data_IF_058829333882
#
_entry.id   IF_058829333882
#
_cell.length_a   1.000
_cell.length_b   1.000
_cell.length_c   1.000
_cell.angle_alpha   90.00
_cell.angle_beta   90.00
_cell.angle_gamma   90.00
#
_symmetry.space_group_name_H-M   'P 1'
#
loop_
_entity.id
_entity.type
_entity.pdbx_description
1 polymer ?
#
# COMPACT_ATOMS: atom_id res chain seq x y z
N UNK A 1 -18.07 -14.50 46.72
CA UNK A 1 -17.91 -14.16 45.52
C UNK A 1 -16.30 -13.51 45.12
N UNK A 2 -15.43 -13.84 45.01
CA UNK A 2 -13.92 -13.74 44.48
C UNK A 2 -14.11 -13.38 42.94
N UNK A 3 -13.59 -12.29 42.87
CA UNK A 3 -13.46 -12.04 41.63
C UNK A 3 -12.43 -12.25 40.70
N UNK A 4 -12.29 -13.51 40.10
CA UNK A 4 -10.49 -14.07 40.00
C UNK A 4 -10.69 -13.31 38.58
N UNK A 5 -9.76 -11.72 38.78
CA UNK A 5 -9.28 -10.82 38.22
C UNK A 5 -7.90 -11.85 37.39
N UNK A 6 -8.24 -12.09 36.34
CA UNK A 6 -6.98 -12.67 35.54
C UNK A 6 -5.89 -11.92 35.56
N UNK A 7 -4.63 -11.77 35.98
CA UNK A 7 -3.39 -10.98 35.99
C UNK A 7 -3.12 -10.99 34.61
N UNK A 8 -3.47 -10.30 33.74
CA UNK A 8 -2.46 -10.08 32.31
C UNK A 8 -1.35 -9.33 31.85
N UNK A 9 -1.11 -8.93 33.28
CA UNK A 9 -0.10 -8.30 33.25
C UNK A 9 1.29 -9.31 32.61
N UNK A 10 1.40 -10.03 32.67
CA UNK A 10 2.34 -11.25 32.11
C UNK A 10 2.14 -12.02 30.82
N UNK A 11 1.06 -11.27 30.08
CA UNK A 11 0.70 -11.44 28.58
C UNK A 11 1.80 -11.43 27.86
N UNK A 12 2.78 -11.79 27.25
CA UNK A 12 3.87 -11.38 26.30
C UNK A 12 3.11 -11.80 25.01
N UNK A 13 2.68 -10.55 23.99
CA UNK A 13 2.01 -11.10 22.96
C UNK A 13 2.75 -11.70 21.47
N UNK A 14 4.06 -11.67 21.85
CA UNK A 14 5.09 -12.21 20.88
C UNK A 14 5.21 -13.60 21.26
N UNK A 15 4.92 -14.18 21.76
CA UNK A 15 4.85 -16.12 22.36
C UNK A 15 3.54 -16.31 20.83
N UNK A 16 2.99 -15.79 20.70
CA UNK A 16 1.64 -16.30 19.77
C UNK A 16 2.17 -16.60 18.65
N UNK A 17 2.22 -18.03 18.16
CA UNK A 17 2.97 -18.45 16.75
C UNK A 17 1.82 -17.73 15.61
N UNK A 18 2.61 -17.36 14.45
CA UNK A 18 1.58 -17.23 13.30
C UNK A 18 0.75 -18.50 12.87
N UNK A 19 0.25 -19.05 13.11
CA UNK A 19 -0.99 -20.16 12.85
C UNK A 19 -1.89 -20.37 11.41
N UNK A 20 -2.00 -21.11 11.23
CA UNK A 20 -3.16 -20.58 9.82
C UNK A 20 -4.44 -20.31 10.26
N UNK A 21 -4.70 -20.23 11.52
CA UNK A 21 -6.54 -19.82 11.99
C UNK A 21 -5.84 -18.25 12.23
N UNK A 22 -4.73 -17.97 12.70
CA UNK A 22 -4.14 -16.81 12.93
C UNK A 22 -4.19 -15.87 11.43
N UNK A 23 -3.18 -16.48 10.69
CA UNK A 23 -3.47 -15.69 9.09
C UNK A 23 -5.09 -15.81 8.84
N UNK A 24 -5.93 -16.99 8.78
CA UNK A 24 -6.90 -16.51 8.51
C UNK A 24 -7.89 -15.10 9.11
N UNK A 25 -7.96 -15.16 10.69
CA UNK A 25 -8.56 -13.91 11.26
C UNK A 25 -7.98 -12.57 10.77
N UNK A 26 -6.42 -12.77 10.32
CA UNK A 26 -5.86 -11.50 10.01
C UNK A 26 -6.25 -10.91 8.57
N UNK A 27 -6.39 -12.32 7.41
CA UNK A 27 -7.28 -11.95 5.94
C UNK A 27 -8.38 -11.51 6.44
N UNK A 28 -9.24 -11.81 7.14
CA UNK A 28 -10.83 -11.26 7.24
C UNK A 28 -10.78 -10.21 8.03
N UNK A 29 -9.06 -9.53 8.53
CA UNK A 29 -9.11 -8.51 9.23
C UNK A 29 -8.66 -7.05 8.21
N UNK A 30 -8.19 -7.62 6.79
CA UNK A 30 -7.65 -6.83 6.06
C UNK A 30 -8.66 -5.55 5.58
N UNK A 31 -8.84 -4.73 5.30
CA UNK A 31 -9.63 -4.05 4.26
C UNK A 31 -9.40 -4.04 2.92
N UNK A 32 -10.18 -3.91 2.27
CA UNK A 32 -9.94 -4.13 0.66
C UNK A 32 -8.79 -3.08 0.65
N UNK A 33 -8.67 -2.06 1.01
CA UNK A 33 -7.89 -0.90 0.73
C UNK A 33 -6.06 -1.76 1.00
N UNK A 34 -6.23 -2.44 2.29
CA UNK A 34 -4.99 -3.21 2.93
C UNK A 34 -4.45 -3.86 2.05
N UNK A 35 -5.32 -4.56 1.50
CA UNK A 35 -5.08 -5.73 0.49
C UNK A 35 -4.43 -5.13 -0.96
N UNK A 36 -5.25 -4.03 -1.33
CA UNK A 36 -4.98 -3.04 -2.64
C UNK A 36 -3.22 -2.84 -2.28
N UNK A 37 -2.90 -2.16 -1.17
CA UNK A 37 -1.72 -1.28 -0.08
C UNK A 37 -0.58 -2.62 -0.36
N UNK A 38 -0.89 -3.87 -0.05
CA UNK A 38 -0.56 -4.93 -0.06
C UNK A 38 0.11 -5.42 -1.38
N UNK A 39 -0.86 -5.33 -2.38
CA UNK A 39 -1.05 -6.22 -3.52
C UNK A 39 0.46 -5.02 -4.37
N UNK A 40 0.27 -3.52 -4.52
CA UNK A 40 1.13 -2.37 -5.09
C UNK A 40 2.17 -2.46 -3.95
N UNK A 41 2.65 -3.15 -2.96
CA UNK A 41 3.18 -2.32 -1.77
C UNK A 41 5.06 -1.87 -2.37
N UNK A 42 5.46 -2.86 -3.13
CA UNK A 42 6.73 -2.07 -3.61
C UNK A 42 6.56 -1.01 -4.30
N UNK A 43 5.33 -0.70 -5.49
CA UNK A 43 5.05 0.49 -6.24
C UNK A 43 5.37 1.89 -5.19
N UNK A 44 4.22 1.56 -4.33
CA UNK A 44 3.47 2.75 -3.23
C UNK A 44 4.71 2.79 -1.84
N UNK A 45 6.09 1.89 -1.62
CA UNK A 45 6.94 1.70 -0.71
C UNK A 45 7.79 2.90 -1.60
N UNK A 46 7.97 3.43 -2.76
CA UNK A 46 8.83 4.02 -3.40
C UNK A 46 8.57 5.55 -3.52
N UNK A 47 6.66 5.34 -4.30
CA UNK A 47 6.18 6.49 -4.61
C UNK A 47 5.39 6.29 -6.32
N UNK A 48 4.13 6.33 -5.95
CA UNK A 48 2.87 6.08 -6.78
C UNK A 48 1.93 6.70 -7.44
N UNK A 49 1.52 7.02 -8.36
CA UNK A 49 1.26 7.97 -9.06
C UNK A 49 -0.53 8.20 -8.50
N UNK A 50 -0.86 8.94 -7.96
CA UNK A 50 -2.76 8.89 -7.67
C UNK A 50 -3.60 8.36 -8.72
N UNK A 51 -3.13 9.16 -9.54
CA UNK A 51 -3.89 8.93 -10.54
C UNK A 51 -4.23 7.24 -11.00
N UNK A 52 -4.02 6.91 -11.25
CA UNK A 52 -3.53 5.43 -11.46
C UNK A 52 -4.06 4.67 -10.58
N UNK A 53 -3.34 4.75 -9.68
CA UNK A 53 -4.03 4.07 -8.14
C UNK A 53 -5.29 3.72 -8.33
N UNK A 54 -6.01 4.98 -8.57
CA UNK A 54 -7.33 5.40 -8.58
C UNK A 54 -8.20 4.39 -9.57
N UNK A 55 -7.58 4.05 -10.74
CA UNK A 55 -7.93 2.88 -12.07
C UNK A 55 -7.88 1.91 -11.05
N UNK A 56 -7.46 1.24 -10.02
CA UNK A 56 -7.47 0.11 -9.27
C UNK A 56 -8.60 -0.18 -7.87
N UNK A 57 -8.76 1.22 -7.85
CA UNK A 57 -9.79 1.41 -6.68
C UNK A 57 -10.61 -0.13 -6.86
N UNK A 58 -11.37 -0.54 -5.95
CA UNK A 58 -12.35 -1.83 -5.69
C UNK A 58 -13.49 -1.01 -6.25
N UNK A 59 -14.36 -1.82 -6.86
CA UNK A 59 -16.07 -1.49 -7.44
C UNK A 59 -16.72 -0.94 -6.48
N UNK A 60 -16.51 -2.01 -5.33
CA UNK A 60 -17.14 -1.64 -3.75
C UNK A 60 -17.23 -0.28 -3.25
N UNK A 61 -16.10 0.27 -3.59
CA UNK A 61 -15.20 1.40 -2.91
C UNK A 61 -15.89 2.59 -3.99
N UNK A 62 -16.61 3.80 -3.32
CA UNK A 62 -17.00 5.24 -4.29
C UNK A 62 -15.45 5.78 -4.50
N UNK A 63 -15.16 6.23 -4.99
CA UNK A 63 -13.58 6.92 -5.23
C UNK A 63 -13.37 8.14 -4.47
N UNK A 64 -14.53 8.37 -3.78
CA UNK A 64 -14.22 10.15 -2.99
C UNK A 64 -14.23 8.97 -1.57
N UNK A 65 -14.38 7.90 -1.08
CA UNK A 65 -14.45 7.09 0.02
C UNK A 65 -13.03 6.48 -0.37
N UNK A 66 -12.86 6.31 -1.34
CA UNK A 66 -11.07 5.55 -1.70
C UNK A 66 -9.99 6.35 -1.25
N UNK A 67 -10.40 7.42 -1.75
CA UNK A 67 -8.76 8.72 -1.85
C UNK A 67 -8.79 8.76 -0.02
N UNK A 68 -10.37 8.92 0.95
CA UNK A 68 -9.87 9.05 2.65
C UNK A 68 -9.55 8.24 3.50
N UNK A 69 -9.77 6.55 2.77
CA UNK A 69 -9.36 5.60 3.00
C UNK A 69 -8.13 5.13 2.80
N UNK A 70 -7.60 5.55 1.62
CA UNK A 70 -6.02 5.52 1.90
C UNK A 70 -5.05 6.18 2.43
N UNK A 71 -5.47 7.39 2.52
CA UNK A 71 -4.96 8.27 3.31
C UNK A 71 -4.67 7.42 5.13
N UNK A 72 -5.38 6.56 5.18
CA UNK A 72 -5.14 6.00 6.62
C UNK A 72 -3.68 5.24 6.35
N UNK A 73 -3.19 4.57 4.87
CA UNK A 73 -2.05 3.46 5.00
C UNK A 73 -1.10 4.32 4.44
N UNK A 74 -1.33 5.66 3.25
CA UNK A 74 -0.28 6.46 2.68
C UNK A 74 -0.50 7.74 2.83
N UNK A 75 0.18 8.08 2.65
CA UNK A 75 0.50 9.63 2.59
C UNK A 75 0.30 10.35 0.73
N UNK A 76 0.33 11.67 0.82
CA UNK A 76 0.15 12.09 -0.80
C UNK A 76 1.01 13.08 -0.59
N UNK A 77 2.02 13.07 -1.53
CA UNK A 77 2.96 13.54 -1.61
C UNK A 77 2.88 14.69 -3.12
N UNK A 78 3.48 15.79 -3.23
CA UNK A 78 3.05 16.57 -4.43
C UNK A 78 4.79 16.83 -5.30
N UNK A 79 4.91 16.77 -6.03
CA UNK A 79 6.20 16.94 -6.93
C UNK A 79 5.95 17.43 -8.07
N UNK A 80 6.97 18.21 -8.41
CA UNK A 80 7.20 19.17 -9.93
C UNK A 80 7.61 18.69 -10.72
N UNK A 81 7.25 17.80 -11.77
CA UNK A 81 8.32 17.38 -13.26
C UNK A 81 7.91 17.86 -13.73
N UNK A 82 8.75 18.28 -15.41
CA UNK A 82 8.62 18.68 -16.09
C UNK A 82 7.43 19.57 -16.14
N UNK A 83 7.69 20.89 -15.71
CA UNK A 83 6.40 21.60 -15.41
C UNK A 83 5.15 21.46 -15.32
N UNK A 84 4.60 20.64 -14.41
CA UNK A 84 3.40 19.97 -14.16
C UNK A 84 3.75 19.19 -12.75
N UNK A 85 2.66 20.06 -11.92
CA UNK A 85 2.67 19.25 -10.27
C UNK A 85 1.93 17.73 -10.83
N UNK A 86 2.52 16.55 -10.00
CA UNK A 86 2.10 15.50 -9.96
C UNK A 86 2.00 14.80 -8.59
N UNK A 87 0.48 14.26 -8.17
CA UNK A 87 0.48 14.02 -6.94
C UNK A 87 0.62 12.18 -6.65
N UNK A 88 1.32 11.88 -5.71
CA UNK A 88 1.92 10.55 -5.43
C UNK A 88 1.81 9.96 -3.84
N UNK A 89 0.90 8.72 -4.28
CA UNK A 89 1.45 8.46 -3.33
C UNK A 89 2.12 7.52 -2.11
N UNK A 90 2.58 7.22 -1.09
CA UNK A 90 3.53 6.81 -0.51
C UNK A 90 3.30 5.68 0.59
N UNK A 91 3.71 4.94 0.89
CA UNK A 91 2.95 3.86 2.23
C UNK A 91 3.55 5.29 3.56
N UNK A 92 2.64 5.08 4.49
CA UNK A 92 3.29 5.61 5.74
C UNK A 92 4.37 4.89 6.40
N UNK A 93 5.88 5.75 6.82
CA UNK A 93 6.71 5.14 7.36
C UNK A 93 6.03 4.02 8.21
N UNK A 94 5.16 4.35 9.26
CA UNK A 94 4.52 3.62 10.47
C UNK A 94 3.99 2.21 9.73
N UNK A 95 3.47 2.26 8.82
CA UNK A 95 2.68 1.28 8.12
C UNK A 95 3.31 0.22 7.43
N UNK A 96 4.82 0.50 7.08
CA UNK A 96 5.36 -0.19 6.15
C UNK A 96 5.28 -1.89 6.53
N UNK A 97 6.36 -1.86 8.25
CA UNK A 97 6.19 -2.87 8.61
C UNK A 97 5.15 -3.84 8.43
N UNK A 98 4.12 -3.36 9.05
CA UNK A 98 2.81 -3.82 9.32
C UNK A 98 1.64 -4.82 8.08
N UNK A 99 2.44 -3.66 6.83
CA UNK A 99 2.01 -4.24 5.50
C UNK A 99 2.63 -4.78 4.76
N UNK A 100 3.98 -5.07 5.13
CA UNK A 100 5.15 -5.61 4.65
C UNK A 100 5.24 -7.78 4.91
N UNK A 101 4.26 -7.58 5.60
CA UNK A 101 3.93 -9.09 6.39
C UNK A 101 3.21 -9.71 5.48
N UNK A 102 2.54 -9.17 4.85
CA UNK A 102 1.35 -9.58 3.66
C UNK A 102 1.84 -9.96 2.63
N UNK A 103 2.96 -8.98 2.14
CA UNK A 103 2.98 -9.30 0.74
C UNK A 103 3.82 -10.65 0.45
N UNK A 104 3.39 -11.09 -0.62
CA UNK A 104 3.58 -12.41 -1.12
C UNK A 104 4.95 -12.27 -2.23
N UNK A 105 5.70 -13.10 -2.60
CA UNK A 105 6.79 -13.22 -3.03
C UNK A 105 6.68 -13.19 -4.52
N UNK A 106 5.74 -12.90 -4.90
CA UNK A 106 5.66 -12.94 -6.05
C UNK A 106 6.22 -11.58 -7.22
N UNK A 107 6.85 -12.05 -8.54
CA UNK A 107 7.37 -10.98 -9.08
C UNK A 107 6.16 -10.34 -9.99
N UNK A 108 6.31 -8.49 -9.20
CA UNK A 108 5.59 -7.81 -9.24
C UNK A 108 5.82 -7.14 -11.49
N UNK A 109 5.29 -8.09 -11.93
CA UNK A 109 5.90 -8.51 -13.47
C UNK A 109 4.97 -7.74 -14.24
N UNK A 110 3.81 -7.13 -14.18
CA UNK A 110 3.01 -6.89 -15.13
C UNK A 110 2.73 -5.03 -14.74
N UNK A 111 2.30 -4.34 -13.76
CA UNK A 111 1.99 -2.94 -13.68
C UNK A 111 3.00 -2.18 -14.06
N UNK A 112 4.41 -2.48 -14.45
CA UNK A 112 5.32 -1.79 -15.05
C UNK A 112 4.86 -0.96 -16.88
N UNK A 113 4.03 -2.17 -17.11
CA UNK A 113 4.25 -1.47 -18.56
C UNK A 113 2.55 -1.09 -19.06
N UNK A 114 1.57 -1.44 -18.18
CA UNK A 114 0.13 -1.42 -18.58
C UNK A 114 -0.44 0.35 -18.41
N UNK A 115 0.75 1.13 -18.69
CA UNK A 115 0.27 2.66 -18.79
C UNK A 115 -0.73 3.90 -19.82
N UNK A 116 -2.14 3.30 -19.59
CA UNK A 116 -2.68 3.75 -20.50
C UNK A 116 -3.39 5.48 -20.22
N UNK A 117 -2.60 6.01 -19.78
CA UNK A 117 -3.40 7.21 -19.18
C UNK A 117 -2.93 8.55 -20.27
N UNK A 118 -3.95 8.73 -21.08
CA UNK A 118 -3.78 9.89 -21.76
C UNK A 118 -3.28 11.52 -21.25
N UNK A 119 -3.24 11.81 -19.91
CA UNK A 119 -3.27 13.06 -19.07
C UNK A 119 -1.45 13.35 -19.07
N UNK A 120 -0.62 12.00 -19.61
CA UNK A 120 0.55 11.91 -19.63
C UNK A 120 1.05 11.52 -20.80
N UNK A 121 2.24 12.03 -21.94
CA UNK A 121 2.69 11.99 -22.59
C UNK A 121 3.78 10.32 -21.92
N UNK A 122 4.15 9.47 -23.37
CA UNK A 122 4.71 8.40 -23.38
C UNK A 122 6.26 8.42 -22.73
N UNK A 123 6.82 10.26 -23.15
CA UNK A 123 7.86 10.50 -22.59
C UNK A 123 8.21 11.03 -21.44
N UNK A 124 7.43 11.35 -20.42
CA UNK A 124 7.52 11.99 -19.34
C UNK A 124 7.26 10.74 -18.53
N UNK A 125 6.00 9.77 -18.90
CA UNK A 125 6.09 8.74 -17.98
C UNK A 125 7.15 7.61 -17.99
N UNK A 126 8.30 7.10 -19.43
CA UNK A 126 9.06 6.94 -19.01
C UNK A 126 9.98 7.43 -18.29
N UNK A 127 10.26 8.83 -18.17
CA UNK A 127 11.20 9.27 -17.24
C UNK A 127 10.80 9.67 -16.27
N UNK A 128 9.54 9.57 -15.74
CA UNK A 128 9.34 9.05 -14.10
C UNK A 128 9.65 7.88 -13.66
N UNK A 129 8.98 6.86 -14.75
CA UNK A 129 9.44 5.36 -14.55
C UNK A 129 10.82 5.06 -14.57
N UNK A 130 12.03 5.40 -15.27
CA UNK A 130 12.93 5.45 -15.23
C UNK A 130 13.59 5.95 -14.14
N UNK A 131 13.17 7.33 -13.74
CA UNK A 131 13.39 7.76 -11.93
C UNK A 131 13.10 7.02 -10.82
N UNK A 132 11.68 6.32 -11.03
CA UNK A 132 11.52 5.68 -9.86
C UNK A 132 12.18 4.18 -9.92
N UNK A 133 12.70 3.78 -11.02
CA UNK A 133 13.51 2.37 -11.04
C UNK A 133 15.03 2.63 -11.01
N UNK A 134 15.62 3.76 -11.12
CA UNK A 134 16.86 4.06 -10.41
C UNK A 134 16.49 4.47 -8.52
N UNK A 135 15.92 4.53 -7.95
CA UNK A 135 15.00 4.83 -6.98
C UNK A 135 14.91 3.62 -6.28
N UNK A 136 15.01 2.43 -6.92
CA UNK A 136 14.74 0.71 -6.80
C UNK A 136 16.60 -0.02 -7.02
N UNK A 137 17.07 0.72 -7.30
CA UNK A 137 18.25 -0.67 -7.73
C UNK A 137 19.88 0.11 -6.65
N UNK A 138 18.76 0.94 -5.25
CA UNK A 138 20.29 1.09 -4.31
C UNK A 138 19.32 0.66 -2.91
#
# INVERSE_FOLDING_TARGET
>A
MTEDTQDVSQFDSTIIPMTESKKEIIDISLTEIDRLCTKYFKQLKVRWICGIILQYCPNSIKPGNFRQQIHNNCETLRQHIAKKYIRLYKIKEDKIAELEQYVEDEPNEEIINNFNDEAYNKEDKMKFMKQVLFQLSF
#
